data_IF_637068996877
#
_entry.id   IF_637068996877
#
_cell.length_a   1.000
_cell.length_b   1.000
_cell.length_c   1.000
_cell.angle_alpha   90.00
_cell.angle_beta   90.00
_cell.angle_gamma   90.00
#
_symmetry.space_group_name_H-M   'P 1'
#
loop_
_entity.id
_entity.type
_entity.pdbx_description
1 polymer ?
#
# COMPACT_ATOMS: atom_id res chain seq x y z
N UNK A 1 -13.69 12.62 -2.21
CA UNK A 1 -13.03 11.23 -2.00
C UNK A 1 -11.78 11.48 -0.79
N UNK A 2 -12.23 10.11 0.01
CA UNK A 2 -11.01 9.92 1.42
C UNK A 2 -9.61 10.08 0.77
N UNK A 3 -8.89 10.94 1.41
CA UNK A 3 -7.30 10.43 1.03
C UNK A 3 -7.13 8.96 1.19
N UNK A 4 -6.40 8.30 -0.35
CA UNK A 4 -6.07 7.11 -0.06
C UNK A 4 -4.61 6.57 0.49
N UNK A 5 -4.46 6.00 0.98
CA UNK A 5 -2.85 5.45 1.51
C UNK A 5 -2.63 4.28 0.12
N UNK A 6 -0.86 4.71 -0.03
CA UNK A 6 -1.12 3.56 -1.10
C UNK A 6 0.63 2.54 -0.29
N UNK A 7 0.07 1.66 -0.30
CA UNK A 7 1.53 0.89 0.53
C UNK A 7 2.07 -0.35 -0.75
N UNK A 8 3.20 -0.32 -0.82
CA UNK A 8 4.06 -1.61 -1.30
C UNK A 8 4.69 -2.17 -0.70
N UNK A 9 4.43 -3.47 -1.17
CA UNK A 9 5.23 -4.75 -0.25
C UNK A 9 4.88 -5.88 -0.90
N UNK A 10 6.89 -6.59 -1.21
CA UNK A 10 6.28 -7.33 -2.45
C UNK A 10 5.95 -8.68 -1.94
N UNK A 11 6.73 -9.33 -0.36
CA UNK A 11 6.47 -10.18 0.14
C UNK A 11 4.11 -10.79 0.12
N UNK A 12 4.18 -11.55 -0.42
CA UNK A 12 2.68 -11.68 -0.96
C UNK A 12 2.00 -11.80 0.72
N UNK A 13 2.76 -12.32 1.47
CA UNK A 13 2.46 -12.60 3.25
C UNK A 13 2.11 -11.38 3.46
N UNK A 14 3.07 -10.75 3.54
CA UNK A 14 3.34 -9.44 4.35
C UNK A 14 1.52 -8.47 3.62
N UNK A 15 1.51 -8.55 2.17
CA UNK A 15 1.13 -8.18 1.47
C UNK A 15 -0.42 -7.71 1.87
N UNK A 16 -0.87 -9.38 2.28
CA UNK A 16 -2.16 -9.93 2.42
C UNK A 16 -2.46 -9.50 4.05
N UNK A 17 -1.02 -9.48 4.66
CA UNK A 17 -1.57 -8.91 6.18
C UNK A 17 -1.65 -7.38 6.16
N UNK A 18 -1.18 -6.48 5.55
CA UNK A 18 -1.86 -5.09 5.10
C UNK A 18 -3.39 -5.12 4.93
N UNK A 19 -3.69 -5.83 4.27
CA UNK A 19 -5.19 -5.77 3.47
C UNK A 19 -5.97 -6.36 4.92
N UNK A 20 -5.46 -7.23 5.63
CA UNK A 20 -6.14 -7.67 6.73
C UNK A 20 -6.57 -6.73 7.52
N UNK A 21 -5.62 -5.49 7.70
CA UNK A 21 -5.28 -4.78 8.81
C UNK A 21 -6.30 -3.45 8.54
N UNK A 22 -6.60 -3.68 6.89
CA UNK A 22 -7.30 -2.01 6.49
C UNK A 22 -8.51 -2.33 6.54
N UNK A 23 -8.90 -3.73 5.90
CA UNK A 23 -10.27 -4.36 6.06
C UNK A 23 -10.16 -4.52 7.64
N UNK A 24 -9.69 -4.44 8.92
CA UNK A 24 -9.99 -4.26 9.98
C UNK A 24 -10.12 -2.71 10.63
N UNK A 25 -9.90 -2.12 9.56
CA UNK A 25 -10.03 -0.23 10.36
C UNK A 25 -8.06 -0.20 11.19
N UNK A 26 -7.75 -1.07 10.86
CA UNK A 26 -6.24 -0.98 12.08
C UNK A 26 -5.52 -0.07 11.33
N UNK A 27 -5.32 0.43 9.89
CA UNK A 27 -4.40 1.39 9.59
C UNK A 27 -5.58 2.06 8.43
N UNK A 28 -5.03 3.02 8.09
CA UNK A 28 -5.32 4.19 7.03
C UNK A 28 -5.46 3.11 5.75
N UNK A 29 -7.38 3.38 5.15
CA UNK A 29 -8.24 3.08 4.23
C UNK A 29 -6.53 3.16 2.79
N UNK A 30 -6.37 2.17 1.95
CA UNK A 30 -5.69 2.22 0.96
C UNK A 30 -5.69 1.09 -0.24
N UNK A 31 -4.64 1.20 -0.87
CA UNK A 31 -4.20 0.03 -1.90
C UNK A 31 -3.20 -0.70 -1.73
N UNK A 32 -3.01 -1.81 -1.60
CA UNK A 32 -1.97 -2.63 -1.60
C UNK A 32 -1.15 -3.05 -2.83
N UNK A 33 0.18 -2.65 -3.24
CA UNK A 33 0.64 -3.22 -4.88
C UNK A 33 2.30 -4.24 -4.06
N UNK A 34 1.98 -5.33 -4.79
CA UNK A 34 2.89 -6.33 -4.76
C UNK A 34 4.04 -6.49 -5.70
N UNK A 35 4.42 -5.39 -6.38
CA UNK A 35 5.52 -5.36 -7.49
C UNK A 35 6.17 -4.65 -6.63
N UNK A 36 8.03 -5.32 -7.26
CA UNK A 36 8.77 -3.98 -6.59
C UNK A 36 9.04 -3.02 -6.60
N UNK A 37 9.86 -2.52 -5.79
CA UNK A 37 9.34 -1.02 -5.81
C UNK A 37 10.14 -0.63 -7.04
N UNK A 38 11.32 -1.19 -7.60
CA UNK A 38 11.74 -0.59 -8.91
C UNK A 38 11.09 -0.72 -9.89
N UNK A 39 9.88 -1.17 -9.81
CA UNK A 39 8.80 -1.25 -11.07
C UNK A 39 7.85 -0.18 -11.08
N UNK A 40 7.80 0.55 -9.85
CA UNK A 40 6.99 1.45 -9.22
C UNK A 40 7.25 3.32 -10.08
N UNK A 41 6.15 3.63 -10.25
CA UNK A 41 6.50 5.11 -11.17
C UNK A 41 6.10 6.31 -10.17
N UNK A 42 6.28 7.12 -10.75
CA UNK A 42 6.28 8.50 -9.81
C UNK A 42 4.40 8.56 -10.70
N UNK A 43 4.28 8.07 -11.92
CA UNK A 43 2.44 7.94 -12.37
C UNK A 43 1.54 7.19 -11.19
N UNK A 44 1.86 6.37 -11.66
CA UNK A 44 1.23 4.40 -10.22
C UNK A 44 0.95 6.03 -8.69
N UNK A 45 1.77 6.72 -8.21
CA UNK A 45 1.61 7.52 -7.14
C UNK A 45 0.89 8.23 -7.07
N UNK A 46 0.15 8.70 -7.98
CA UNK A 46 -0.86 9.79 -8.03
C UNK A 46 -2.07 9.88 -7.66
N UNK A 47 -2.31 10.68 -6.95
CA UNK A 47 -3.93 10.80 -6.47
C UNK A 47 -3.63 9.95 -5.23
N UNK A 48 -2.79 9.10 -4.58
CA UNK A 48 -2.56 8.86 -3.21
C UNK A 48 -1.81 10.33 -2.29
N UNK A 49 -2.79 10.13 -1.09
CA UNK A 49 -1.63 11.61 -0.10
C UNK A 49 -0.89 10.86 0.74
N UNK A 50 -0.57 9.49 0.63
CA UNK A 50 0.33 9.03 1.84
C UNK A 50 0.72 7.99 1.01
N UNK A 51 1.89 7.47 0.95
CA UNK A 51 2.94 6.31 0.21
C UNK A 51 3.72 6.32 1.42
N UNK A 52 3.53 4.64 1.67
CA UNK A 52 4.12 3.70 2.42
C UNK A 52 4.77 2.71 1.57
N UNK A 53 6.09 2.69 1.23
CA UNK A 53 6.86 2.12 0.25
C UNK A 53 7.45 0.85 1.55
N UNK A 54 8.13 -0.25 1.24
CA UNK A 54 8.56 -1.51 2.07
C UNK A 54 7.78 -1.49 2.70
N UNK A 55 6.36 -1.32 2.98
CA UNK A 55 5.12 -1.11 3.94
C UNK A 55 5.35 -2.69 5.04
N UNK A 56 6.04 -3.63 4.73
CA UNK A 56 6.21 -4.81 5.88
C UNK A 56 5.95 -4.37 6.97
N UNK A 57 5.21 -5.09 7.89
CA UNK A 57 4.60 -5.05 9.29
C UNK A 57 5.94 -5.79 10.37
#
# INVERSE_FOLDING_TARGET
MTPSAYYNEIDPFAAQWLRNLIAAGHIAPGEVDERSIEDVTPDDLRGFTQCHFFAGI
#
